data_IF_725744337443
#
_entry.id   IF_725744337443
#
_cell.length_a   1.000
_cell.length_b   1.000
_cell.length_c   1.000
_cell.angle_alpha   90.00
_cell.angle_beta   90.00
_cell.angle_gamma   90.00
#
_symmetry.space_group_name_H-M   'P 1'
#
loop_
_entity.id
_entity.type
_entity.pdbx_description
1 polymer ?
#
# COMPACT_ATOMS: atom_id res chain seq x y z
N UNK A 1 14.31 22.88 6.31
CA UNK A 1 13.63 23.43 7.16
C UNK A 1 14.19 22.58 8.34
N UNK A 2 14.96 23.07 9.13
CA UNK A 2 14.83 24.15 9.71
C UNK A 2 16.05 25.08 10.36
N UNK A 3 15.90 26.57 10.73
CA UNK A 3 16.94 27.11 11.65
C UNK A 3 16.67 26.48 12.79
N UNK A 4 18.17 25.65 13.76
CA UNK A 4 18.11 25.56 15.01
C UNK A 4 17.36 26.26 15.90
N UNK A 5 17.39 27.70 15.43
CA UNK A 5 17.08 29.04 16.60
C UNK A 5 15.74 29.99 15.84
N UNK A 6 15.38 29.56 14.38
CA UNK A 6 13.31 30.07 14.14
C UNK A 6 12.57 29.76 14.04
N UNK A 7 11.73 30.64 13.64
CA UNK A 7 10.13 30.54 13.57
C UNK A 7 9.38 29.11 12.80
N UNK A 8 8.73 28.18 13.54
CA UNK A 8 8.16 27.17 12.36
C UNK A 8 7.24 27.63 11.47
N UNK A 9 8.06 27.15 10.16
CA UNK A 9 6.75 27.84 9.02
C UNK A 9 5.70 27.44 8.87
N UNK A 10 4.68 28.46 8.53
CA UNK A 10 3.31 28.58 8.63
C UNK A 10 2.82 27.20 7.44
N UNK A 11 1.90 26.42 7.62
CA UNK A 11 1.02 25.90 6.82
C UNK A 11 1.08 26.30 5.55
N UNK A 12 1.02 27.36 4.95
CA UNK A 12 1.26 28.07 3.59
C UNK A 12 2.67 28.13 3.26
N UNK A 13 3.37 28.26 4.31
CA UNK A 13 5.06 28.34 3.94
C UNK A 13 5.33 26.90 3.73
N UNK A 14 5.21 25.93 4.74
CA UNK A 14 5.72 24.52 4.44
C UNK A 14 5.11 23.82 3.08
N UNK A 15 3.88 24.26 2.86
CA UNK A 15 3.47 23.67 1.64
C UNK A 15 3.95 24.72 0.32
N UNK A 16 4.18 25.66 0.70
CA UNK A 16 4.88 26.21 -0.83
C UNK A 16 6.07 25.97 -1.00
N UNK A 17 7.14 25.15 0.22
CA UNK A 17 8.32 24.44 -0.30
C UNK A 17 8.29 23.17 -0.73
N UNK A 18 6.97 22.45 -0.28
CA UNK A 18 6.86 21.21 -0.66
C UNK A 18 6.64 21.12 -1.94
N UNK A 19 5.94 22.11 -2.62
CA UNK A 19 5.56 22.13 -4.34
C UNK A 19 6.46 22.52 -4.86
N UNK A 20 7.35 23.09 -4.35
CA UNK A 20 8.91 23.45 -5.47
C UNK A 20 9.97 22.48 -5.18
N UNK A 21 10.08 21.51 -4.19
CA UNK A 21 11.03 20.16 -3.82
C UNK A 21 10.59 19.60 -5.18
N UNK A 22 11.75 19.42 -6.03
CA UNK A 22 12.39 18.19 -6.74
C UNK A 22 11.59 16.68 -6.75
N UNK A 23 10.65 16.24 -7.47
CA UNK A 23 10.55 14.74 -6.97
C UNK A 23 11.67 13.89 -6.76
N UNK A 24 11.59 13.03 -5.63
CA UNK A 24 12.83 12.50 -5.17
C UNK A 24 13.05 11.61 -6.36
N UNK A 25 13.99 11.08 -5.94
CA UNK A 25 15.13 9.96 -7.12
C UNK A 25 15.32 8.75 -5.79
N UNK A 26 15.77 8.08 -7.12
CA UNK A 26 16.02 6.82 -6.13
C UNK A 26 17.38 6.97 -5.69
N UNK A 27 18.03 7.52 -5.63
CA UNK A 27 19.53 7.70 -4.64
C UNK A 27 18.83 8.52 -3.56
N UNK A 28 17.94 9.39 -3.11
CA UNK A 28 17.05 9.97 -2.29
C UNK A 28 16.53 8.86 -1.35
N UNK A 29 16.15 7.95 -2.28
CA UNK A 29 15.40 6.74 -1.11
C UNK A 29 16.49 6.36 -0.28
N UNK A 30 17.68 5.77 -1.29
CA UNK A 30 18.94 4.94 -0.44
C UNK A 30 19.70 5.94 0.50
N UNK A 31 19.80 7.10 0.66
CA UNK A 31 20.39 8.14 1.38
C UNK A 31 19.45 8.30 2.46
N UNK A 32 18.15 8.11 2.35
CA UNK A 32 17.28 8.36 3.52
C UNK A 32 16.88 7.09 4.52
N UNK A 33 17.08 5.82 3.58
CA UNK A 33 17.40 4.54 4.42
C UNK A 33 18.32 4.90 4.74
N UNK A 34 19.52 4.83 4.85
CA UNK A 34 20.59 4.87 5.03
C UNK A 34 20.62 6.01 6.26
N UNK A 35 20.59 6.91 6.47
CA UNK A 35 20.39 8.25 7.48
C UNK A 35 19.57 7.58 8.38
N UNK A 36 18.52 7.08 7.93
CA UNK A 36 17.29 6.36 9.42
C UNK A 36 17.58 4.72 10.03
N UNK A 37 18.59 4.46 9.79
CA UNK A 37 18.45 3.09 10.35
C UNK A 37 17.90 2.16 10.36
N UNK A 38 17.18 2.20 10.54
CA UNK A 38 15.86 1.00 10.99
C UNK A 38 14.79 0.19 9.92
N UNK A 39 13.68 -0.24 10.11
CA UNK A 39 12.58 -0.45 9.16
C UNK A 39 12.36 1.32 7.97
N UNK A 40 11.61 0.82 6.85
CA UNK A 40 11.93 1.80 6.00
C UNK A 40 10.77 1.19 5.14
N UNK A 41 9.68 2.34 4.94
CA UNK A 41 9.05 1.50 3.77
C UNK A 41 8.16 2.50 3.46
N UNK A 42 8.50 2.04 1.90
CA UNK A 42 8.28 2.78 0.88
C UNK A 42 6.80 2.75 0.15
N UNK A 43 6.02 3.99 0.30
CA UNK A 43 4.68 3.98 -0.06
C UNK A 43 4.40 4.29 -0.99
N UNK A 44 2.94 4.23 -2.18
CA UNK A 44 2.94 4.70 -3.51
C UNK A 44 3.13 4.25 -4.50
N UNK A 45 3.54 2.82 -4.43
CA UNK A 45 3.92 1.83 -5.36
C UNK A 45 3.18 1.00 -6.20
N UNK A 46 3.01 1.15 -7.65
CA UNK A 46 1.77 0.62 -8.19
C UNK A 46 2.80 0.04 -9.15
N UNK A 47 4.00 -0.45 -9.91
CA UNK A 47 4.85 -0.85 -10.79
C UNK A 47 5.96 -1.55 -10.36
N UNK A 48 5.71 -3.35 -11.08
CA UNK A 48 6.81 -3.80 -10.57
C UNK A 48 8.22 -3.19 -11.12
N UNK A 49 8.52 -2.37 -11.86
CA UNK A 49 9.83 -1.84 -11.74
C UNK A 49 10.31 -0.97 -10.88
N UNK A 50 9.44 -0.19 -10.35
CA UNK A 50 9.29 0.65 -9.24
C UNK A 50 9.78 -0.29 -7.56
N UNK A 51 9.09 -1.30 -7.74
CA UNK A 51 8.83 -2.52 -6.43
C UNK A 51 10.88 -3.07 -6.47
N UNK A 52 10.77 -3.61 -8.08
CA UNK A 52 11.88 -4.02 -8.07
C UNK A 52 13.48 -2.62 -7.12
N UNK A 53 13.46 -1.47 -8.16
CA UNK A 53 14.10 -0.70 -7.47
C UNK A 53 14.03 0.05 -6.33
N UNK A 54 12.93 -0.22 -5.37
CA UNK A 54 12.82 -0.04 -4.10
C UNK A 54 13.38 -0.90 -3.23
N UNK A 55 13.42 -2.10 -3.65
CA UNK A 55 13.78 -3.20 -3.02
C UNK A 55 15.86 -3.30 -3.14
N UNK A 56 15.95 -2.89 -4.51
CA UNK A 56 17.27 -2.42 -4.70
C UNK A 56 17.79 -1.23 -3.47
N UNK A 57 16.77 -0.46 -3.43
CA UNK A 57 17.58 0.64 -2.58
C UNK A 57 17.20 0.50 -1.12
N UNK A 58 17.31 -0.35 -0.65
CA UNK A 58 17.16 -1.66 0.21
C UNK A 58 16.07 -0.83 1.45
N UNK A 59 14.89 -1.22 1.07
CA UNK A 59 13.98 -0.76 1.70
C UNK A 59 13.04 -2.19 2.62
N UNK A 60 12.51 -2.38 3.54
CA UNK A 60 12.34 -3.00 4.54
C UNK A 60 11.29 -3.62 3.81
N UNK A 61 10.34 -2.54 3.61
CA UNK A 61 8.87 -2.98 2.82
C UNK A 61 8.38 -1.77 1.92
N UNK A 62 7.18 -2.19 1.40
CA UNK A 62 6.60 -1.52 0.31
C UNK A 62 5.49 -1.66 0.90
N UNK A 63 4.89 -0.47 0.18
CA UNK A 63 3.08 -0.57 0.14
C UNK A 63 2.49 -0.06 -1.26
N UNK A 64 1.54 -1.12 -1.95
CA UNK A 64 0.90 -0.99 -2.43
C UNK A 64 -0.31 0.27 -2.50
N UNK A 65 -0.19 1.31 -3.21
CA UNK A 65 -0.74 1.93 -2.77
C UNK A 65 -0.90 3.30 -3.71
N UNK A 66 -2.26 3.28 -4.03
CA UNK A 66 -2.54 5.00 -4.80
C UNK A 66 -3.44 5.91 -4.20
N UNK A 67 -2.60 6.10 -2.71
CA UNK A 67 -3.20 7.46 -2.15
C UNK A 67 -4.67 7.35 -1.77
N UNK A 68 -5.46 5.99 -2.14
CA UNK A 68 -7.18 5.77 -1.63
C UNK A 68 -7.79 6.87 -2.24
N UNK A 69 -7.15 6.67 -3.92
CA UNK A 69 -7.73 7.41 -5.64
C UNK A 69 -7.34 8.77 -5.26
N UNK A 70 -6.66 9.46 -4.64
CA UNK A 70 -6.53 10.80 -4.38
C UNK A 70 -5.47 11.73 -4.99
N UNK A 71 -4.61 11.07 -5.98
CA UNK A 71 -2.97 11.46 -6.34
C UNK A 71 -3.63 11.66 -7.88
N UNK A 72 -3.33 11.04 -8.24
CA UNK A 72 -3.92 10.75 -9.90
C UNK A 72 -4.67 9.39 -10.47
N UNK A 73 -6.01 10.28 -11.27
CA UNK A 73 -7.28 9.19 -11.69
C UNK A 73 -6.64 8.59 -12.88
N UNK A 74 -7.72 7.58 -12.77
CA UNK A 74 -7.42 6.42 -14.06
C UNK A 74 -6.31 5.44 -13.64
N UNK A 75 -5.84 5.64 -12.20
CA UNK A 75 -4.78 4.32 -12.15
C UNK A 75 -5.78 3.21 -11.16
N UNK A 76 -5.03 2.01 -11.86
CA UNK A 76 -6.01 0.81 -11.24
C UNK A 76 -6.18 0.93 -9.92
N UNK A 77 -7.10 0.23 -9.27
CA UNK A 77 -7.54 -0.12 -8.20
C UNK A 77 -6.43 -1.10 -7.91
N UNK A 78 -5.49 -0.64 -6.41
CA UNK A 78 -4.24 -1.24 -5.81
C UNK A 78 -4.30 -2.96 -5.62
N UNK A 79 -5.28 -3.58 -5.40
CA UNK A 79 -5.54 -4.99 -5.50
C UNK A 79 -5.27 -5.54 -6.33
N UNK A 80 -5.94 -5.01 -8.01
CA UNK A 80 -5.40 -5.56 -8.79
C UNK A 80 -3.48 -5.87 -9.51
N UNK A 81 -2.87 -4.44 -8.88
CA UNK A 81 -2.05 -4.75 -9.26
C UNK A 81 -0.75 -5.20 -8.24
N UNK A 82 -1.50 -5.95 -6.97
CA UNK A 82 -0.70 -6.69 -5.39
C UNK A 82 0.13 -7.87 -5.92
N UNK A 83 -0.53 -8.62 -6.56
CA UNK A 83 0.19 -9.78 -7.23
C UNK A 83 0.86 -10.23 -7.64
N UNK A 84 1.38 -9.30 -8.58
CA UNK A 84 2.31 -8.46 -9.68
C UNK A 84 3.58 -8.38 -8.56
N UNK A 85 3.30 -7.15 -8.00
CA UNK A 85 4.23 -6.45 -7.66
C UNK A 85 4.94 -7.76 -5.97
N UNK A 86 3.98 -8.23 -5.07
CA UNK A 86 4.13 -9.16 -4.37
C UNK A 86 4.85 -10.50 -5.20
N UNK A 87 4.78 -11.25 -6.03
CA UNK A 87 5.70 -12.16 -6.76
C UNK A 87 7.18 -11.10 -7.27
N UNK A 88 7.47 -9.77 -7.94
CA UNK A 88 8.13 -9.71 -8.68
C UNK A 88 9.18 -9.46 -7.48
N UNK A 89 8.99 -8.78 -6.03
CA UNK A 89 9.94 -8.89 -5.14
C UNK A 89 10.14 -10.01 -4.00
N UNK A 90 9.19 -11.13 -3.94
CA UNK A 90 8.86 -12.18 -3.17
C UNK A 90 9.63 -11.96 -1.78
N UNK A 91 10.51 -12.39 -1.47
CA UNK A 91 11.35 -12.66 -0.07
C UNK A 91 12.33 -11.40 0.13
N UNK A 92 12.27 -10.40 -0.78
CA UNK A 92 13.17 -9.31 -0.55
C UNK A 92 13.26 -8.67 0.51
N UNK A 93 11.50 -8.17 0.24
CA UNK A 93 10.34 -6.81 0.36
C UNK A 93 9.49 -7.62 1.38
N UNK A 94 8.64 -7.18 2.70
CA UNK A 94 7.66 -6.90 3.17
C UNK A 94 6.77 -6.01 2.04
N UNK A 95 5.59 -6.76 1.70
CA UNK A 95 4.05 -6.32 0.94
C UNK A 95 3.21 -5.93 1.49
N UNK A 96 3.06 -4.74 1.73
CA UNK A 96 1.74 -4.00 2.24
C UNK A 96 0.56 -3.83 1.00
N UNK A 97 -0.72 -3.15 1.45
CA UNK A 97 -1.20 -3.09 0.78
C UNK A 97 -2.39 -1.71 1.20
N UNK A 98 -2.75 -0.69 0.18
CA UNK A 98 -3.42 0.32 1.06
C UNK A 98 -4.72 0.62 0.08
N UNK A 99 -5.60 1.28 0.28
CA UNK A 99 -6.66 1.63 -0.45
C UNK A 99 -7.66 0.92 -0.94
N UNK A 100 -8.83 1.50 -0.27
CA UNK A 100 -10.04 0.66 -0.53
C UNK A 100 -10.15 -0.39 0.16
N UNK A 101 -9.51 -0.91 1.32
CA UNK A 101 -10.08 -1.63 2.31
C UNK A 101 -11.28 -1.23 3.87
N UNK A 102 -12.26 -1.72 3.52
CA UNK A 102 -13.69 -1.50 4.21
C UNK A 102 -14.05 -2.51 5.60
N UNK A 103 -13.67 -3.48 4.98
CA UNK A 103 -13.65 -5.18 5.48
C UNK A 103 -13.29 -5.88 5.85
N UNK A 104 -13.42 -6.88 6.90
CA UNK A 104 -12.62 -8.19 6.96
C UNK A 104 -12.10 -8.77 5.96
N UNK A 105 -13.11 -9.40 4.96
CA UNK A 105 -12.65 -9.94 4.12
C UNK A 105 -12.32 -9.06 2.73
N UNK A 106 -11.74 -7.64 2.92
CA UNK A 106 -10.82 -7.51 2.13
C UNK A 106 -9.28 -7.34 2.36
N UNK A 107 -9.36 -7.51 3.76
CA UNK A 107 -8.32 -7.93 4.38
C UNK A 107 -7.66 -9.22 4.16
N UNK A 108 -8.74 -10.21 4.04
CA UNK A 108 -8.21 -11.65 3.93
C UNK A 108 -7.78 -11.87 2.45
N UNK A 109 -8.77 -11.19 1.57
CA UNK A 109 -8.32 -10.85 -0.06
C UNK A 109 -6.92 -10.42 -0.45
N UNK A 110 -6.35 -9.41 0.35
CA UNK A 110 -5.25 -8.73 0.25
C UNK A 110 -4.05 -9.59 0.95
N UNK A 111 -4.33 -10.32 1.98
CA UNK A 111 -2.90 -11.24 2.24
C UNK A 111 -2.84 -12.44 1.11
N UNK A 112 -4.34 -13.56 1.08
CA UNK A 112 -4.20 -14.44 0.16
C UNK A 112 -3.60 -14.09 -1.03
N UNK A 113 -3.43 -12.64 -1.28
CA UNK A 113 -2.83 -11.71 -2.88
C UNK A 113 -1.55 -11.82 -2.48
N UNK A 114 -0.67 -12.06 -1.69
CA UNK A 114 0.74 -11.69 -1.19
C UNK A 114 1.04 -10.62 -0.61
N UNK A 115 -0.28 -9.62 -0.10
CA UNK A 115 0.20 -8.77 1.16
C UNK A 115 0.81 -8.98 2.83
N UNK A 116 1.62 -8.60 3.29
CA UNK A 116 1.85 -9.17 4.63
C UNK A 116 0.98 -8.25 5.84
N UNK A 117 0.35 -7.33 5.75
CA UNK A 117 -0.66 -6.98 5.59
C UNK A 117 -1.15 -5.43 4.89
N UNK A 118 -1.97 -5.13 5.90
CA UNK A 118 -3.31 -4.04 5.10
C UNK A 118 -3.14 -2.31 5.85
N UNK A 119 -2.79 -1.45 5.18
CA UNK A 119 -3.53 -0.24 5.92
C UNK A 119 -4.75 0.67 5.68
N UNK A 120 -5.21 0.94 6.71
CA UNK A 120 -6.31 1.74 6.67
C UNK A 120 -6.48 3.29 6.99
N UNK A 121 -7.49 3.92 6.27
CA UNK A 121 -7.41 5.36 6.53
C UNK A 121 -8.64 6.05 6.26
N UNK A 122 -9.71 6.20 5.61
CA UNK A 122 -11.04 7.01 5.80
C UNK A 122 -11.95 5.73 6.55
N UNK A 123 -11.65 4.74 6.82
CA UNK A 123 -12.66 3.83 7.43
C UNK A 123 -12.07 3.96 9.02
N UNK A 124 -11.00 4.55 9.76
CA UNK A 124 -10.87 5.20 11.14
C UNK A 124 -11.00 6.35 11.49
N UNK A 125 -10.74 7.13 10.51
CA UNK A 125 -11.73 8.82 10.05
C UNK A 125 -12.98 8.91 10.81
N UNK A 126 -13.34 7.91 9.88
CA UNK A 126 -15.02 7.95 9.84
C UNK A 126 -15.36 7.40 11.34
N UNK A 127 -15.20 6.18 11.78
CA UNK A 127 -15.34 5.80 12.96
C UNK A 127 -14.83 7.27 14.19
N UNK A 128 -13.65 7.92 13.97
CA UNK A 128 -13.34 9.22 14.84
C UNK A 128 -14.60 10.18 14.67
N UNK A 129 -14.63 10.58 13.78
CA UNK A 129 -15.97 11.55 13.65
C UNK A 129 -17.09 11.19 13.53
N UNK A 130 -17.72 9.43 14.39
CA UNK A 130 -18.83 9.47 14.68
C UNK A 130 -18.83 9.00 15.95
N UNK A 131 -17.93 8.78 16.57
CA UNK A 131 -17.83 8.84 18.00
C UNK A 131 -16.57 8.54 18.90
N UNK A 132 -15.21 9.48 18.28
CA UNK A 132 -14.33 9.58 18.88
C UNK A 132 -13.65 8.60 19.01
N UNK A 133 -12.61 8.14 20.01
CA UNK A 133 -12.37 6.76 20.18
C UNK A 133 -12.47 5.72 20.04
N UNK A 134 -14.08 5.45 20.87
CA UNK A 134 -14.93 4.57 20.99
C UNK A 134 -15.17 4.19 18.91
N UNK A 135 -15.74 4.98 18.33
CA UNK A 135 -15.86 5.09 16.86
C UNK A 135 -14.88 4.13 15.96
N UNK A 136 -13.28 4.56 16.53
CA UNK A 136 -12.08 4.00 16.20
C UNK A 136 -12.34 2.45 16.21
N UNK A 137 -12.39 2.49 17.74
CA UNK A 137 -12.11 1.05 17.86
C UNK A 137 -13.43 -0.23 17.30
N UNK A 138 -14.45 0.18 16.94
CA UNK A 138 -15.70 -0.22 17.21
C UNK A 138 -15.14 -0.84 15.02
N UNK A 139 -14.35 0.27 14.51
CA UNK A 139 -13.94 -0.22 13.05
C UNK A 139 -12.81 -1.49 12.90
N UNK A 140 -11.99 -0.61 13.58
CA UNK A 140 -11.33 -1.80 14.18
C UNK A 140 -11.70 -3.55 14.47
N UNK A 141 -12.89 -3.30 15.27
CA UNK A 141 -13.76 -4.82 15.85
C UNK A 141 -14.30 -5.40 14.69
N UNK A 142 -15.11 -4.59 14.07
CA UNK A 142 -15.10 -4.74 12.24
C UNK A 142 -14.40 -5.44 12.00
N UNK A 143 -13.66 -4.98 11.58
CA UNK A 143 -12.21 -5.57 10.32
C UNK A 143 -12.00 -6.82 10.96
N UNK A 144 -11.65 -6.99 12.65
CA UNK A 144 -10.92 -8.23 12.85
C UNK A 144 -12.08 -9.13 12.94
N UNK A 145 -13.08 -9.11 13.30
CA UNK A 145 -14.64 -10.23 13.44
C UNK A 145 -14.72 -10.46 11.68
N UNK A 146 -14.44 -9.47 10.58
CA UNK A 146 -14.56 -10.24 9.48
C UNK A 146 -13.63 -10.71 8.71
N UNK A 147 -12.74 -10.29 9.48
CA UNK A 147 -11.36 -11.36 9.04
C UNK A 147 -11.50 -12.97 9.77
N UNK A 148 -11.60 -12.69 10.82
CA UNK A 148 -11.77 -14.01 11.72
C UNK A 148 -13.03 -14.58 10.69
N UNK A 149 -14.28 -14.21 10.70
CA UNK A 149 -15.15 -15.35 10.51
C UNK A 149 -14.86 -14.86 8.40
N UNK A 150 -14.05 -14.98 7.62
CA UNK A 150 -13.00 -14.95 6.49
C UNK A 150 -12.71 -16.61 6.64
N UNK A 151 -11.46 -16.22 7.34
CA UNK A 151 -10.28 -17.33 7.68
C UNK A 151 -11.48 -18.40 8.29
N UNK A 152 -12.19 -18.61 9.27
CA UNK A 152 -13.44 -19.54 9.68
C UNK A 152 -13.89 -19.92 8.21
N UNK A 153 -14.73 -19.11 7.62
CA UNK A 153 -15.76 -19.75 6.48
C UNK A 153 -14.80 -20.31 5.49
N UNK A 154 -13.26 -20.10 5.24
CA UNK A 154 -12.41 -21.05 4.71
C UNK A 154 -12.15 -22.32 5.13
N UNK A 155 -12.20 -22.47 6.31
CA UNK A 155 -11.71 -23.95 6.56
C UNK A 155 -10.45 -23.64 7.19
N UNK A 156 -9.66 -22.64 7.60
CA UNK A 156 -8.33 -22.00 8.00
C UNK A 156 -8.11 -21.97 9.42
N UNK A 157 -7.45 -22.14 10.12
CA UNK A 157 -6.82 -21.93 11.52
C UNK A 157 -6.13 -20.40 11.85
N UNK A 158 -5.58 -20.42 11.01
CA UNK A 158 -5.05 -18.94 10.43
C UNK A 158 -4.83 -18.23 9.05
N UNK A 159 -4.80 -16.98 9.43
CA UNK A 159 -4.32 -15.81 8.15
C UNK A 159 -3.59 -16.41 7.47
N UNK A 160 -2.27 -17.04 7.76
CA UNK A 160 -0.91 -17.65 6.97
C UNK A 160 -1.32 -18.50 5.95
N UNK A 161 -2.39 -19.31 6.38
CA UNK A 161 -2.92 -20.48 5.56
C UNK A 161 -3.62 -20.04 4.06
N UNK A 162 -4.16 -18.21 4.62
CA UNK A 162 -4.60 -17.86 3.00
C UNK A 162 -3.92 -17.79 1.94
N UNK A 163 -4.50 -18.06 0.91
CA UNK A 163 -3.95 -18.11 -0.52
C UNK A 163 -4.85 -17.80 -1.35
N UNK A 164 -3.99 -17.49 -2.98
CA UNK A 164 -5.05 -17.22 -4.23
C UNK A 164 -5.74 -18.44 -4.27
N UNK A 165 -5.60 -19.60 -4.00
CA UNK A 165 -6.47 -20.63 -4.18
C UNK A 165 -8.32 -20.83 -3.17
N UNK A 166 -8.33 -19.62 -2.30
CA UNK A 166 -9.18 -19.49 -1.47
C UNK A 166 -9.92 -18.43 -2.30
N UNK A 167 -9.63 -17.65 -3.14
CA UNK A 167 -10.46 -17.00 -4.24
C UNK A 167 -10.79 -17.28 -5.35
N UNK A 168 -11.56 -16.96 -6.30
CA UNK A 168 -12.46 -16.98 -7.64
C UNK A 168 -12.26 -16.00 -8.40
N UNK A 169 -10.48 -15.97 -8.96
CA UNK A 169 -9.99 -14.48 -9.74
C UNK A 169 -10.05 -14.53 -10.98
N UNK A 170 -11.10 -13.53 -11.73
CA UNK A 170 -11.60 -13.96 -12.98
C UNK A 170 -10.45 -13.29 -13.89
N UNK A 171 -10.35 -13.73 -15.25
CA UNK A 171 -9.59 -13.23 -16.06
C UNK A 171 -9.64 -11.67 -16.29
N UNK A 172 -8.25 -11.65 -16.54
CA UNK A 172 -7.89 -10.35 -16.62
C UNK A 172 -7.91 -9.52 -15.62
N UNK A 173 -8.38 -10.20 -14.41
CA UNK A 173 -8.48 -9.34 -13.13
C UNK A 173 -7.19 -8.56 -12.56
N UNK A 174 -5.90 -9.36 -12.55
CA UNK A 174 -4.52 -9.44 -12.10
C UNK A 174 -4.00 -7.91 -13.02
N UNK A 175 -3.54 -6.89 -12.93
CA UNK A 175 -2.53 -6.55 -14.02
C UNK A 175 -1.08 -5.89 -13.57
N UNK A 176 -0.60 -6.04 -14.56
CA UNK A 176 1.04 -5.97 -14.27
C UNK A 176 1.60 -4.75 -15.12
N UNK A 177 2.07 -3.61 -14.03
CA UNK A 177 2.83 -2.45 -14.82
C UNK A 177 4.07 -2.52 -14.25
N UNK A 178 4.88 -2.15 -15.61
CA UNK A 178 5.90 -1.98 -15.64
C UNK A 178 6.94 -3.33 -15.25
N UNK A 179 6.78 -4.34 -15.81
CA UNK A 179 6.85 -5.91 -15.76
C UNK A 179 7.75 -6.27 -17.20
N UNK A 180 7.21 -5.42 -18.64
CA UNK A 180 7.77 -5.94 -20.05
C UNK A 180 7.16 -6.88 -20.20
N UNK A 181 6.90 -7.15 -21.58
CA UNK A 181 7.14 -6.30 -22.71
C UNK A 181 6.15 -5.50 -22.94
N UNK A 182 5.70 -4.02 -23.44
CA UNK A 182 4.19 -3.62 -24.04
C UNK A 182 3.61 -4.70 -25.19
N UNK A 183 2.67 -4.99 -24.89
CA UNK A 183 1.74 -5.42 -25.93
C UNK A 183 1.64 -4.32 -27.16
N UNK A 184 1.72 -4.50 -28.49
CA UNK A 184 1.41 -4.23 -30.00
C UNK A 184 0.03 -3.60 -29.67
N UNK A 185 -0.25 -2.23 -29.34
CA UNK A 185 -1.14 -1.14 -29.65
C UNK A 185 -1.21 -1.48 -30.95
N UNK A 186 -2.55 -2.43 -31.30
CA UNK A 186 -3.21 -1.99 -32.77
C UNK A 186 -3.20 -0.41 -33.26
N UNK A 187 -2.12 -0.13 -34.68
CA UNK A 187 -2.14 1.21 -34.52
C UNK A 187 -3.67 1.50 -35.61
N UNK A 188 -4.30 2.17 -34.68
CA UNK A 188 -5.55 2.36 -35.16
C UNK A 188 -5.80 3.54 -36.62
#
# INVERSE_FOLDING_TARGET
LKPPDGPAPTFFGAYGEWLRTPPPSWDDVAWLRKEWGGPFMLKGVTRVDDAKRAADAGVTALSVSNHGGNNLDTTPATVRVLPAIAAAVGDRVEVLLDGGIRRGGDVAKALALGARAVLIGRAYLWGLAANGQAGVENVLDIMRGGLDSAVLGLGHSSVHELSPDDLVIPPGFALTLGGGAVPDVPAG
#
